data_IF_145256781114
#
_entry.id   IF_145256781114
#
_cell.length_a   1.000
_cell.length_b   1.000
_cell.length_c   1.000
_cell.angle_alpha   90.00
_cell.angle_beta   90.00
_cell.angle_gamma   90.00
#
_symmetry.space_group_name_H-M   'P 1'
#
loop_
_entity.id
_entity.type
_entity.pdbx_description
1 polymer ?
#
# COMPACT_ATOMS: atom_id res chain seq x y z
N UNK A 1 -49.84 -46.53 -15.32
CA UNK A 1 -49.78 -45.45 -14.66
C UNK A 1 -48.42 -44.93 -14.88
N UNK A 2 -47.98 -44.68 -16.03
CA UNK A 2 -47.06 -43.35 -16.55
C UNK A 2 -46.00 -42.66 -15.03
N UNK A 3 -44.77 -43.16 -15.83
CA UNK A 3 -43.25 -42.63 -16.38
C UNK A 3 -43.44 -41.89 -15.30
N UNK A 4 -41.68 -41.90 -14.98
CA UNK A 4 -40.55 -41.59 -16.36
C UNK A 4 -39.02 -42.11 -15.59
N UNK A 5 -38.42 -42.83 -16.39
CA UNK A 5 -37.03 -43.61 -16.83
C UNK A 5 -36.66 -43.05 -18.11
N UNK A 6 -36.26 -42.36 -18.47
CA UNK A 6 -34.67 -41.89 -19.34
C UNK A 6 -33.79 -40.76 -19.61
N UNK A 7 -33.26 -40.55 -19.64
CA UNK A 7 -31.64 -41.87 -20.32
C UNK A 7 -30.21 -40.84 -19.98
N UNK A 8 -29.11 -41.22 -19.83
CA UNK A 8 -27.56 -40.64 -20.18
C UNK A 8 -27.58 -41.39 -21.92
N UNK A 9 -26.68 -40.24 -22.29
CA UNK A 9 -26.09 -40.38 -23.92
C UNK A 9 -26.30 -39.42 -24.83
N UNK A 10 -25.69 -38.31 -25.15
CA UNK A 10 -24.88 -38.56 -26.45
C UNK A 10 -23.68 -37.48 -26.64
N UNK A 11 -22.64 -37.81 -26.72
CA UNK A 11 -21.16 -37.08 -26.75
C UNK A 11 -21.24 -36.48 -28.58
N UNK A 12 -20.31 -35.46 -28.60
CA UNK A 12 -19.55 -34.94 -29.51
C UNK A 12 -20.29 -34.66 -31.47
N UNK A 13 -20.65 -32.86 -31.28
CA UNK A 13 -19.80 -32.68 -32.56
C UNK A 13 -20.26 -31.23 -32.22
N UNK A 14 -19.03 -30.48 -31.92
CA UNK A 14 -18.95 -29.06 -33.13
C UNK A 14 -17.70 -28.30 -32.30
N UNK A 15 -16.78 -28.90 -32.90
CA UNK A 15 -15.39 -28.41 -33.12
C UNK A 15 -15.51 -27.49 -33.88
N UNK A 16 -14.74 -26.28 -33.90
CA UNK A 16 -14.28 -25.16 -35.28
C UNK A 16 -15.67 -24.30 -35.26
N UNK A 17 -15.23 -23.13 -35.13
CA UNK A 17 -15.50 -21.62 -35.19
C UNK A 17 -14.93 -20.57 -34.12
N UNK A 18 -13.76 -20.68 -34.00
CA UNK A 18 -13.32 -19.32 -33.82
C UNK A 18 -11.61 -19.42 -34.40
N UNK A 19 -11.33 -19.64 -35.64
CA UNK A 19 -10.34 -18.84 -35.81
C UNK A 19 -10.49 -17.98 -37.30
N UNK A 20 -10.68 -16.90 -37.51
CA UNK A 20 -10.30 -15.95 -38.77
C UNK A 20 -10.58 -14.83 -38.41
N UNK A 21 -10.09 -13.72 -38.89
CA UNK A 21 -10.25 -12.04 -38.65
C UNK A 21 -8.86 -11.19 -37.91
N UNK A 22 -7.61 -11.82 -38.37
CA UNK A 22 -7.10 -10.64 -38.67
C UNK A 22 -6.87 -9.10 -37.51
N UNK A 23 -5.34 -8.73 -37.80
CA UNK A 23 -4.56 -8.04 -38.32
C UNK A 23 -5.08 -6.75 -39.39
N UNK A 24 -5.49 -6.01 -38.49
CA UNK A 24 -5.91 -4.85 -39.21
C UNK A 24 -5.91 -3.53 -38.08
N UNK A 25 -4.70 -3.44 -37.30
CA UNK A 25 -4.64 -1.93 -36.61
C UNK A 25 -2.68 -1.68 -36.09
N UNK A 26 -2.14 -2.08 -36.90
CA UNK A 26 -0.78 -1.33 -36.69
C UNK A 26 -0.31 -0.73 -38.42
N UNK A 27 -0.55 -0.09 -38.76
CA UNK A 27 -0.57 0.56 -40.19
C UNK A 27 -0.60 2.03 -40.37
N UNK A 28 0.21 2.89 -39.67
CA UNK A 28 0.04 4.26 -39.97
C UNK A 28 0.87 5.48 -38.92
N UNK A 29 2.10 5.44 -38.97
CA UNK A 29 2.68 6.61 -38.13
C UNK A 29 4.23 6.88 -38.66
N UNK A 30 4.70 6.84 -40.31
CA UNK A 30 5.60 7.47 -40.37
C UNK A 30 5.31 8.16 -41.78
N UNK A 31 6.31 9.48 -41.77
CA UNK A 31 6.45 10.11 -42.91
C UNK A 31 5.38 11.17 -42.86
N UNK A 32 5.46 12.43 -42.07
CA UNK A 32 6.27 13.70 -43.20
C UNK A 32 6.26 14.54 -41.62
N UNK A 33 7.73 15.04 -42.43
CA UNK A 33 8.67 16.32 -42.61
C UNK A 33 10.44 16.14 -42.49
N UNK A 34 10.74 16.39 -43.61
CA UNK A 34 11.60 16.74 -44.04
C UNK A 34 12.17 16.45 -45.41
N UNK A 35 11.93 18.51 -45.83
CA UNK A 35 13.04 18.94 -46.44
C UNK A 35 12.30 20.70 -46.99
N UNK A 36 12.74 21.49 -46.53
CA UNK A 36 12.88 22.86 -47.48
C UNK A 36 13.92 23.72 -46.78
N UNK A 37 14.67 23.43 -47.91
CA UNK A 37 16.39 24.36 -47.82
C UNK A 37 16.51 25.81 -48.63
N UNK A 38 17.39 26.46 -47.35
CA UNK A 38 17.62 27.88 -48.36
C UNK A 38 16.84 28.92 -48.71
N UNK A 39 16.91 30.46 -48.33
CA UNK A 39 18.45 31.16 -48.51
C UNK A 39 18.11 32.46 -48.08
N UNK A 40 19.79 33.37 -47.35
CA UNK A 40 20.16 34.32 -47.16
C UNK A 40 19.56 34.79 -46.25
N UNK A 41 20.61 35.29 -44.72
CA UNK A 41 21.95 36.15 -44.95
C UNK A 41 21.09 38.02 -44.67
N UNK A 42 21.37 38.29 -43.61
CA UNK A 42 22.39 39.47 -43.48
C UNK A 42 22.22 40.15 -41.90
N UNK A 43 23.34 39.75 -41.12
CA UNK A 43 24.44 41.23 -40.45
C UNK A 43 23.64 41.78 -39.44
N UNK A 44 24.16 41.70 -37.95
CA UNK A 44 24.36 43.36 -37.08
C UNK A 44 23.53 43.46 -35.99
N UNK A 45 24.45 42.60 -35.10
CA UNK A 45 24.94 43.26 -33.08
C UNK A 45 23.32 44.64 -32.85
N UNK A 46 24.31 44.94 -31.38
CA UNK A 46 23.32 43.66 -30.43
C UNK A 46 22.29 44.96 -29.40
N UNK A 47 21.74 44.54 -29.06
CA UNK A 47 21.09 44.91 -27.31
C UNK A 47 20.04 44.13 -26.55
N UNK A 48 20.08 44.02 -25.08
CA UNK A 48 19.78 43.81 -24.01
C UNK A 48 18.27 42.78 -24.15
N UNK A 49 17.79 42.17 -23.51
CA UNK A 49 17.16 42.12 -22.14
C UNK A 49 16.90 41.03 -21.56
N UNK A 50 17.51 40.90 -20.01
CA UNK A 50 16.73 39.54 -19.55
C UNK A 50 15.12 39.55 -19.40
N UNK A 51 14.68 38.77 -19.91
CA UNK A 51 13.58 37.90 -19.38
C UNK A 51 12.94 36.71 -19.20
N UNK A 52 12.58 36.46 -17.56
CA UNK A 52 12.25 34.94 -17.25
C UNK A 52 11.90 34.18 -18.00
N UNK A 53 12.17 32.83 -18.61
CA UNK A 53 11.73 31.76 -19.24
C UNK A 53 11.20 30.87 -17.69
N UNK A 54 9.98 31.21 -17.84
CA UNK A 54 9.29 30.04 -16.98
C UNK A 54 8.65 28.85 -17.84
N UNK A 55 9.74 28.01 -17.59
CA UNK A 55 8.90 27.28 -18.86
C UNK A 55 7.29 26.20 -18.75
N UNK A 56 6.56 26.66 -18.74
CA UNK A 56 5.15 25.74 -18.59
C UNK A 56 5.26 24.62 -19.01
N UNK A 57 5.48 23.31 -18.34
CA UNK A 57 5.55 22.37 -18.76
C UNK A 57 4.35 21.65 -18.79
N UNK A 58 3.42 21.96 -20.12
CA UNK A 58 1.81 21.17 -20.45
C UNK A 58 2.45 19.68 -20.25
N UNK A 59 2.38 18.93 -19.00
CA UNK A 59 2.44 17.80 -18.83
C UNK A 59 0.61 17.61 -19.00
N UNK A 60 0.47 16.83 -20.40
CA UNK A 60 -0.82 16.59 -20.69
C UNK A 60 -2.05 16.00 -19.09
N UNK A 61 -3.17 16.70 -19.25
CA UNK A 61 -3.87 16.07 -18.76
C UNK A 61 -4.43 15.06 -19.03
N UNK A 62 -4.28 13.70 -18.53
CA UNK A 62 -5.07 12.49 -18.58
C UNK A 62 -6.27 12.46 -18.19
N UNK A 63 -6.86 12.22 -19.32
CA UNK A 63 -8.59 11.97 -18.51
C UNK A 63 -8.83 10.39 -17.99
N UNK A 64 -9.22 10.23 -16.72
CA UNK A 64 -9.48 8.90 -15.81
C UNK A 64 -9.82 8.10 -16.94
N UNK A 65 -9.15 7.75 -17.53
CA UNK A 65 -9.80 6.28 -18.28
C UNK A 65 -10.03 5.03 -17.83
N UNK A 66 -10.94 5.09 -16.90
CA UNK A 66 -11.65 4.06 -16.20
C UNK A 66 -11.55 2.91 -16.48
N UNK A 67 -10.62 2.03 -15.90
CA UNK A 67 -10.38 0.73 -16.72
C UNK A 67 -11.61 -0.38 -15.99
N UNK A 68 -12.17 -0.52 -17.02
CA UNK A 68 -13.00 -1.83 -16.52
C UNK A 68 -12.41 -2.92 -16.32
N UNK A 69 -12.53 -3.43 -15.42
CA UNK A 69 -12.07 -4.58 -14.24
C UNK A 69 -12.49 -5.90 -15.33
N UNK A 70 -11.22 -6.57 -15.60
CA UNK A 70 -11.40 -7.78 -16.16
C UNK A 70 -11.00 -8.93 -14.76
N UNK A 71 -12.36 -9.47 -13.95
CA UNK A 71 -12.64 -10.02 -13.33
C UNK A 71 -11.00 -11.45 -13.34
N UNK A 72 -10.10 -11.30 -12.14
CA UNK A 72 -8.91 -12.14 -12.02
C UNK A 72 -9.70 -12.87 -11.34
N UNK A 73 -10.13 -14.22 -11.56
CA UNK A 73 -10.19 -15.18 -10.22
C UNK A 73 -9.59 -15.14 -9.40
N UNK A 74 -9.70 -15.24 -8.48
CA UNK A 74 -9.39 -15.15 -6.77
C UNK A 74 -9.09 -16.96 -6.67
N UNK A 75 -8.02 -17.56 -6.86
CA UNK A 75 -7.49 -18.35 -6.31
C UNK A 75 -7.45 -19.13 -4.77
N UNK A 76 -8.45 -20.03 -4.52
CA UNK A 76 -8.81 -20.61 -3.24
C UNK A 76 -8.01 -20.71 -2.53
N UNK A 77 -7.53 -19.48 -1.53
CA UNK A 77 -6.77 -19.94 -0.55
C UNK A 77 -7.00 -21.44 0.33
N UNK A 78 -7.49 -22.40 0.23
CA UNK A 78 -7.47 -23.65 1.79
C UNK A 78 -6.28 -23.45 2.54
N UNK A 79 -7.08 -22.87 3.67
CA UNK A 79 -6.23 -22.85 4.64
C UNK A 79 -6.05 -24.68 4.71
N UNK A 80 -4.66 -24.59 5.73
CA UNK A 80 -4.06 -25.91 6.04
C UNK A 80 -4.70 -25.88 7.62
N UNK A 81 -5.52 -27.51 7.80
CA UNK A 81 -5.81 -27.33 9.05
C UNK A 81 -4.64 -27.36 10.02
N UNK A 82 -5.20 -26.56 11.01
CA UNK A 82 -3.94 -26.21 12.28
C UNK A 82 -4.17 -27.51 13.14
N UNK A 83 -3.30 -27.61 13.60
CA UNK A 83 -3.08 -29.39 14.59
C UNK A 83 -3.39 -28.68 15.51
N UNK A 84 -4.60 -29.31 16.45
CA UNK A 84 -5.25 -28.54 17.67
C UNK A 84 -4.31 -30.12 18.73
N UNK A 85 -3.19 -28.95 19.58
CA UNK A 85 -2.64 -29.91 20.39
C UNK A 85 -3.55 -30.61 21.96
N UNK A 86 -3.78 -31.33 22.02
CA UNK A 86 -4.28 -32.01 22.75
C UNK A 86 -4.37 -31.77 24.62
N UNK A 87 -5.25 -30.40 25.17
CA UNK A 87 -5.25 -30.56 26.18
C UNK A 87 -6.31 -31.43 27.21
N UNK A 88 -5.67 -31.84 28.72
CA UNK A 88 -6.02 -32.66 29.47
C UNK A 88 -6.88 -32.20 30.38
N UNK A 89 -7.75 -33.12 30.83
CA UNK A 89 -9.19 -32.84 31.36
C UNK A 89 -8.72 -32.23 32.82
N UNK A 90 -9.08 -30.66 33.00
CA UNK A 90 -9.12 -30.03 33.88
C UNK A 90 -10.74 -30.22 34.79
N UNK A 91 -10.75 -30.82 36.21
CA UNK A 91 -11.78 -30.86 36.77
C UNK A 91 -12.33 -29.82 37.15
N UNK A 92 -14.07 -29.64 37.01
CA UNK A 92 -14.95 -28.50 37.40
C UNK A 92 -14.76 -28.17 38.77
N UNK A 93 -14.69 -26.77 38.91
CA UNK A 93 -15.07 -26.48 40.20
C UNK A 93 -16.11 -25.06 39.69
N UNK A 94 -17.11 -25.12 39.65
CA UNK A 94 -17.87 -23.77 38.98
C UNK A 94 -18.05 -22.81 40.27
N UNK A 95 -17.17 -21.95 40.23
CA UNK A 95 -17.14 -20.72 40.87
C UNK A 95 -18.09 -19.80 39.69
N UNK A 96 -19.42 -19.52 40.21
CA UNK A 96 -19.85 -18.13 40.05
C UNK A 96 -19.58 -17.19 39.52
N UNK A 97 -18.59 -16.84 38.86
CA UNK A 97 -17.79 -15.29 38.64
C UNK A 97 -19.01 -14.64 38.27
N UNK A 98 -19.31 -13.62 38.95
CA UNK A 98 -20.25 -12.47 38.54
C UNK A 98 -19.57 -11.52 37.41
N UNK A 99 -20.14 -11.60 36.37
CA UNK A 99 -19.31 -10.85 35.04
C UNK A 99 -18.74 -9.35 35.24
N UNK A 100 -17.67 -9.35 35.36
CA UNK A 100 -17.51 -7.76 35.41
C UNK A 100 -18.11 -6.70 35.05
N UNK A 101 -18.34 -5.69 35.93
CA UNK A 101 -19.23 -4.71 35.66
C UNK A 101 -18.97 -3.71 34.10
N UNK A 102 -19.76 -4.52 32.84
CA UNK A 102 -19.21 -3.92 31.86
C UNK A 102 -18.68 -2.29 32.02
N UNK A 103 -17.26 -2.34 30.99
CA UNK A 103 -16.56 -1.01 30.69
C UNK A 103 -17.67 -0.16 30.61
N UNK A 104 -17.43 1.75 30.85
CA UNK A 104 -18.25 2.51 30.95
C UNK A 104 -18.18 2.71 29.34
N UNK A 105 -18.92 2.87 28.34
CA UNK A 105 -18.86 3.09 26.49
C UNK A 105 -18.07 4.00 26.48
N UNK A 106 -17.11 4.29 26.09
CA UNK A 106 -16.31 5.35 25.46
C UNK A 106 -16.92 6.12 24.07
N UNK A 107 -17.34 7.63 24.42
CA UNK A 107 -18.06 8.55 23.41
C UNK A 107 -16.70 9.46 22.75
N UNK A 108 -16.88 9.50 21.75
CA UNK A 108 -16.69 11.06 21.48
C UNK A 108 -17.61 11.85 20.72
N UNK A 109 -16.95 13.20 20.52
CA UNK A 109 -17.78 14.07 19.66
C UNK A 109 -17.09 14.75 18.42
N UNK A 110 -17.58 14.67 16.87
CA UNK A 110 -17.02 15.04 15.87
C UNK A 110 -18.06 15.98 15.07
N UNK A 111 -16.88 16.91 14.97
CA UNK A 111 -17.86 18.13 14.28
C UNK A 111 -17.35 18.03 12.64
N UNK A 112 -18.48 17.87 11.81
CA UNK A 112 -18.19 17.66 10.47
C UNK A 112 -18.60 18.77 9.18
N UNK A 113 -17.95 19.64 8.07
CA UNK A 113 -18.02 20.80 7.66
C UNK A 113 -19.40 19.83 7.26
N UNK A 114 -20.81 20.91 7.22
CA UNK A 114 -21.51 20.76 6.26
C UNK A 114 -22.85 20.10 6.70
N UNK A 115 -22.50 19.00 7.98
CA UNK A 115 -23.81 18.65 8.93
C UNK A 115 -23.81 19.03 10.12
N UNK A 116 -25.28 19.14 10.16
CA UNK A 116 -25.87 19.90 11.32
C UNK A 116 -25.48 19.47 12.74
N UNK A 117 -24.44 19.91 13.60
CA UNK A 117 -23.87 19.22 14.74
C UNK A 117 -23.20 18.19 14.81
N UNK A 118 -22.90 18.37 15.96
CA UNK A 118 -21.55 17.67 16.59
C UNK A 118 -22.59 15.58 16.56
N UNK A 119 -21.65 14.84 15.80
CA UNK A 119 -21.70 13.92 15.93
C UNK A 119 -21.10 12.99 17.18
N UNK A 120 -21.98 12.41 17.80
CA UNK A 120 -21.58 11.54 18.84
C UNK A 120 -21.12 9.36 18.61
N UNK A 121 -19.56 10.12 18.62
CA UNK A 121 -19.45 8.06 17.99
C UNK A 121 -19.34 7.59 19.17
N UNK A 122 -19.19 6.25 19.36
CA UNK A 122 -19.23 4.85 20.59
C UNK A 122 -18.61 4.28 20.08
N UNK A 123 -17.24 3.89 20.53
CA UNK A 123 -16.20 3.00 20.72
C UNK A 123 -17.12 1.49 19.84
N UNK A 124 -16.66 0.95 19.25
CA UNK A 124 -16.80 -0.49 18.80
C UNK A 124 -15.76 -1.59 19.31
N UNK A 125 -16.69 -2.59 20.26
CA UNK A 125 -15.52 -2.84 21.08
C UNK A 125 -14.95 -4.43 19.78
N UNK A 126 -13.92 -4.53 19.75
CA UNK A 126 -13.77 -6.19 19.01
C UNK A 126 -13.06 -6.77 19.80
N UNK A 127 -13.29 -7.96 20.26
CA UNK A 127 -12.94 -9.23 21.55
C UNK A 127 -11.33 -9.13 21.16
N UNK A 128 -10.36 -9.45 22.33
CA UNK A 128 -9.39 -9.09 22.23
C UNK A 128 -8.68 -7.96 21.90
N UNK A 129 -9.17 -6.87 21.61
CA UNK A 129 -8.47 -5.82 20.99
C UNK A 129 -8.62 -4.95 22.39
N UNK A 130 -7.61 -4.31 22.37
CA UNK A 130 -7.02 -2.86 23.47
C UNK A 130 -6.42 -1.68 22.47
N UNK A 131 -7.53 -0.59 22.61
CA UNK A 131 -6.70 0.77 21.61
C UNK A 131 -6.10 1.71 22.58
N UNK A 132 -5.37 2.46 22.23
CA UNK A 132 -5.25 3.90 23.05
C UNK A 132 -6.39 4.69 23.56
N UNK A 133 -6.82 5.03 23.87
CA UNK A 133 -7.57 6.33 23.81
C UNK A 133 -7.72 7.28 23.61
N UNK A 134 -8.01 8.00 23.15
CA UNK A 134 -8.01 9.10 22.19
C UNK A 134 -8.52 10.73 23.19
N UNK A 135 -7.96 11.46 23.37
CA UNK A 135 -7.55 13.19 23.70
C UNK A 135 -9.41 13.06 24.11
N UNK A 136 -9.86 13.22 25.25
CA UNK A 136 -11.34 13.81 25.67
C UNK A 136 -12.07 15.18 25.42
N UNK A 137 -11.79 15.16 24.06
CA UNK A 137 -12.07 16.69 23.03
C UNK A 137 -13.14 16.13 21.75
N UNK A 138 -13.68 17.64 21.18
CA UNK A 138 -14.72 17.21 20.49
C UNK A 138 -13.30 17.45 18.87
N UNK A 139 -13.36 16.06 17.54
CA UNK A 139 -12.95 16.49 16.92
C UNK A 139 -13.08 17.09 15.52
N UNK A 140 -12.77 18.35 15.30
CA UNK A 140 -12.96 19.34 14.09
C UNK A 140 -12.27 18.50 12.73
N UNK A 141 -13.43 17.97 11.47
CA UNK A 141 -13.05 17.41 10.56
C UNK A 141 -13.14 18.67 9.85
N UNK A 142 -11.86 18.59 8.68
CA UNK A 142 -12.62 18.86 7.05
C UNK A 142 -13.63 18.22 6.29
N UNK A 143 -13.59 18.68 5.10
CA UNK A 143 -14.62 17.37 4.32
C UNK A 143 -13.17 16.97 3.48
N UNK A 144 -14.16 15.99 3.24
CA UNK A 144 -13.39 14.72 2.89
C UNK A 144 -12.83 15.19 1.07
N UNK A 145 -11.32 15.26 1.04
CA UNK A 145 -11.22 15.15 -0.16
C UNK A 145 -10.73 13.75 -0.70
N UNK A 146 -11.47 13.82 -2.04
CA UNK A 146 -10.88 12.11 -3.21
C UNK A 146 -9.28 13.10 -3.50
N UNK A 147 -8.72 12.15 -3.04
CA UNK A 147 -7.03 12.06 -2.97
C UNK A 147 -6.23 12.81 -4.36
N UNK A 148 -6.90 13.34 -4.94
CA UNK A 148 -6.59 14.16 -6.52
C UNK A 148 -7.72 15.36 -6.79
N UNK A 149 -8.80 15.64 -5.93
CA UNK A 149 -9.42 16.77 -6.38
C UNK A 149 -9.97 17.60 -5.89
N UNK A 150 -10.80 18.34 -5.92
CA UNK A 150 -10.69 19.53 -5.07
C UNK A 150 -12.11 18.86 -4.22
N UNK A 151 -12.53 19.95 -2.51
CA UNK A 151 -13.56 19.42 -1.97
C UNK A 151 -14.36 18.66 -2.28
N UNK A 152 -14.69 17.59 -2.51
CA UNK A 152 -16.32 16.67 -2.14
C UNK A 152 -17.25 17.81 -1.69
N UNK A 153 -18.13 18.23 -2.85
CA UNK A 153 -19.49 18.44 -2.37
C UNK A 153 -20.16 17.74 -0.93
N UNK A 154 -20.92 17.94 -0.22
CA UNK A 154 -21.45 17.32 0.87
C UNK A 154 -22.89 16.39 -0.14
N UNK A 155 -23.62 16.83 -0.93
CA UNK A 155 -24.53 16.23 -1.34
C UNK A 155 -23.73 14.92 -1.85
N UNK A 156 -22.54 15.02 -2.19
CA UNK A 156 -21.98 13.64 -2.99
C UNK A 156 -21.76 12.45 -1.95
N UNK A 157 -21.28 12.98 -0.68
CA UNK A 157 -21.30 12.09 0.16
C UNK A 157 -22.13 11.13 0.73
N UNK A 158 -23.48 11.33 0.83
CA UNK A 158 -24.77 10.94 0.65
C UNK A 158 -24.82 9.70 -0.46
N UNK A 159 -24.20 9.96 -1.21
CA UNK A 159 -24.26 9.05 -2.42
C UNK A 159 -23.31 8.02 -1.96
N UNK A 160 -22.10 7.96 -1.23
CA UNK A 160 -21.35 7.11 -0.67
C UNK A 160 -22.17 5.41 -0.23
N UNK A 161 -21.53 4.65 -0.62
CA UNK A 161 -22.14 3.34 -0.40
C UNK A 161 -23.62 2.96 -1.12
N UNK A 162 -24.37 4.03 -1.76
CA UNK A 162 -25.54 3.64 -2.78
C UNK A 162 -24.95 3.40 -3.43
N UNK A 163 -24.07 4.37 -4.91
CA UNK A 163 -23.53 3.70 -6.22
C UNK A 163 -22.11 2.42 -6.26
N UNK A 164 -22.46 1.83 -6.86
CA UNK A 164 -21.89 0.61 -7.49
C UNK A 164 -20.01 1.25 -7.87
N UNK A 165 -20.17 2.30 -8.05
CA UNK A 165 -18.67 2.73 -7.92
C UNK A 165 -18.17 3.17 -6.42
N UNK A 166 -19.08 3.85 -5.87
CA UNK A 166 -18.21 4.27 -4.63
C UNK A 166 -18.70 3.18 -3.23
N UNK A 167 -18.82 2.36 -3.44
CA UNK A 167 -18.82 1.24 -2.19
C UNK A 167 -17.76 0.90 -2.29
N UNK A 168 -16.42 0.52 -3.17
CA UNK A 168 -15.30 0.07 -2.79
C UNK A 168 -14.17 0.70 -1.73
N UNK A 169 -14.91 2.00 -1.50
CA UNK A 169 -13.93 3.19 -0.99
C UNK A 169 -14.40 3.52 -0.05
N UNK A 170 -13.40 4.14 1.49
CA UNK A 170 -14.17 4.85 2.41
C UNK A 170 -14.17 6.42 1.98
N UNK A 171 -14.70 7.05 3.04
CA UNK A 171 -14.86 8.58 2.88
C UNK A 171 -13.24 8.91 4.11
N UNK A 172 -12.38 10.02 3.37
CA UNK A 172 -11.02 10.23 4.58
C UNK A 172 -11.56 11.12 5.03
N UNK A 173 -11.75 11.42 5.88
CA UNK A 173 -11.39 12.91 6.76
C UNK A 173 -10.53 13.45 7.05
N UNK A 174 -9.77 14.47 7.16
CA UNK A 174 -8.37 14.97 7.95
C UNK A 174 -9.10 15.85 9.26
N UNK A 175 -9.05 15.26 10.50
CA UNK A 175 -9.56 15.88 11.42
C UNK A 175 -8.35 16.30 12.86
N UNK A 176 -8.55 17.20 13.62
CA UNK A 176 -7.91 18.05 14.59
C UNK A 176 -8.50 17.79 15.67
N UNK A 177 -7.93 18.11 16.46
CA UNK A 177 -8.17 18.07 17.96
C UNK A 177 -7.70 19.36 18.81
N UNK A 178 -8.81 20.22 19.71
CA UNK A 178 -8.46 21.29 20.67
C UNK A 178 -7.26 20.76 21.47
N UNK A 179 -7.07 19.66 21.78
CA UNK A 179 -5.83 19.44 22.61
C UNK A 179 -4.29 19.60 21.70
N UNK A 180 -3.78 20.05 22.45
CA UNK A 180 -2.10 20.09 22.04
C UNK A 180 -1.60 19.10 21.46
N UNK A 181 -0.54 18.52 20.92
CA UNK A 181 0.33 17.49 20.83
C UNK A 181 1.59 18.60 22.03
N UNK A 182 2.12 17.19 23.00
CA UNK A 182 2.80 17.94 24.21
C UNK A 182 4.22 17.92 23.60
N UNK A 183 4.44 17.60 22.43
CA UNK A 183 5.61 17.28 21.67
C UNK A 183 6.10 18.21 20.69
N UNK A 184 5.20 18.64 19.74
CA UNK A 184 5.03 19.52 18.80
C UNK A 184 4.48 21.61 19.58
N UNK A 185 3.70 21.16 20.41
CA UNK A 185 2.68 22.46 21.18
C UNK A 185 1.81 22.51 19.74
N UNK A 186 1.26 22.05 18.37
CA UNK A 186 0.23 21.84 17.61
C UNK A 186 -0.80 21.18 18.28
N UNK A 187 -2.00 21.39 17.49
CA UNK A 187 -3.27 20.40 17.47
C UNK A 187 -2.81 19.03 16.58
N UNK A 188 -3.38 18.23 17.80
CA UNK A 188 -3.27 16.94 17.69
C UNK A 188 -4.03 16.42 16.09
N UNK A 189 -3.31 15.65 15.15
CA UNK A 189 -4.22 15.28 13.79
C UNK A 189 -4.03 13.92 13.87
N UNK A 190 -5.72 13.73 13.24
CA UNK A 190 -5.95 12.38 13.20
C UNK A 190 -6.70 12.03 11.38
N UNK A 191 -6.60 10.84 11.00
CA UNK A 191 -7.30 10.71 9.75
C UNK A 191 -8.65 9.79 10.29
N UNK A 192 -9.73 9.88 10.13
CA UNK A 192 -11.03 9.29 9.87
C UNK A 192 -11.67 8.22 8.49
N UNK A 193 -11.39 7.30 8.70
CA UNK A 193 -11.74 5.98 7.31
C UNK A 193 -13.28 5.87 7.36
N UNK A 194 -13.77 6.78 6.82
CA UNK A 194 -15.49 6.06 7.35
C UNK A 194 -15.85 5.40 6.24
N UNK A 195 -17.06 4.41 7.05
CA UNK A 195 -18.37 3.56 5.86
C UNK A 195 -19.41 4.10 6.52
N UNK A 196 -20.25 4.24 5.28
CA UNK A 196 -21.74 5.33 5.62
C UNK A 196 -22.40 4.00 4.95
N UNK A 197 -23.70 3.78 5.96
CA UNK A 197 -24.97 2.68 5.47
C UNK A 197 -24.52 1.78 5.80
N UNK A 198 -23.90 1.22 6.84
CA UNK A 198 -23.79 -0.10 7.21
C UNK A 198 -24.82 -1.20 7.90
N UNK A 199 -25.10 -1.93 6.97
CA UNK A 199 -26.47 -2.64 7.23
C UNK A 199 -25.93 -3.99 7.53
N UNK A 200 -26.25 -4.05 9.24
CA UNK A 200 -25.51 -5.18 9.79
C UNK A 200 -26.01 -6.99 9.27
N UNK A 201 -24.93 -7.44 9.24
CA UNK A 201 -25.44 -8.85 8.61
C UNK A 201 -25.36 -8.79 6.74
N UNK A 202 -25.81 -8.08 6.13
CA UNK A 202 -25.71 -7.59 5.12
C UNK A 202 -24.47 -8.21 3.77
N UNK A 203 -24.93 -8.94 3.10
CA UNK A 203 -23.60 -9.90 2.08
C UNK A 203 -23.17 -8.25 1.02
N UNK A 204 -24.24 -7.01 0.77
CA UNK A 204 -24.08 -6.40 0.39
C UNK A 204 -22.14 -5.23 0.59
N UNK A 205 -21.90 -4.58 -0.15
CA UNK A 205 -20.54 -4.03 -0.10
C UNK A 205 -20.19 -3.24 1.43
N UNK A 206 -21.21 -2.23 1.96
CA UNK A 206 -20.95 -1.66 3.20
C UNK A 206 -20.53 -3.09 4.12
N UNK A 207 -21.18 -3.86 4.04
CA UNK A 207 -21.02 -4.81 5.33
C UNK A 207 -19.84 -5.25 4.91
N UNK A 208 -19.21 -6.26 3.97
CA UNK A 208 -17.49 -6.36 3.30
C UNK A 208 -16.74 -4.90 4.16
N UNK A 209 -16.67 -4.00 3.24
CA UNK A 209 -15.87 -3.35 4.11
C UNK A 209 -15.95 -2.61 5.75
N UNK A 210 -17.23 -3.01 6.00
CA UNK A 210 -17.36 -3.32 7.59
C UNK A 210 -16.14 -4.32 8.42
N UNK A 211 -16.44 -5.57 7.60
CA UNK A 211 -15.90 -6.27 7.88
C UNK A 211 -14.29 -6.40 7.84
N UNK A 212 -13.94 -5.55 6.74
CA UNK A 212 -12.43 -5.07 6.41
C UNK A 212 -11.44 -4.35 7.44
N UNK A 213 -12.60 -3.08 8.03
CA UNK A 213 -12.06 -2.09 9.29
C UNK A 213 -11.66 -3.48 10.32
N UNK A 214 -13.05 -4.07 10.79
CA UNK A 214 -12.92 -4.90 11.66
C UNK A 214 -11.54 -5.74 11.77
N UNK A 215 -11.27 -6.72 10.45
CA UNK A 215 -10.22 -6.96 10.28
C UNK A 215 -8.52 -6.36 10.48
N UNK A 216 -8.31 -4.89 9.81
CA UNK A 216 -7.32 -4.09 10.15
C UNK A 216 -7.42 -3.55 11.54
N UNK A 217 -8.48 -3.17 12.24
CA UNK A 217 -8.02 -2.86 13.45
C UNK A 217 -7.30 -3.88 14.29
N UNK A 218 -7.88 -5.29 14.14
CA UNK A 218 -7.40 -6.39 14.62
C UNK A 218 -5.89 -6.89 14.13
N UNK A 219 -5.33 -6.28 12.94
CA UNK A 219 -4.56 -6.43 12.46
C UNK A 219 -3.59 -5.02 13.09
N UNK A 220 -3.86 -3.91 13.42
CA UNK A 220 -3.25 -3.31 14.21
C UNK A 220 -2.74 -3.46 15.17
N UNK A 221 -3.36 -4.28 16.44
CA UNK A 221 -3.21 -4.91 17.63
C UNK A 221 -2.67 -6.29 17.90
N UNK A 222 -2.59 -7.04 16.57
CA UNK A 222 -2.39 -8.01 17.06
C UNK A 222 -0.44 -8.10 16.43
N UNK A 223 -0.66 -7.35 15.27
CA UNK A 223 0.78 -7.59 14.35
C UNK A 223 1.43 -6.04 14.29
N UNK A 224 1.33 -5.23 14.48
CA UNK A 224 1.46 -3.53 14.68
C UNK A 224 1.68 -3.02 15.67
N UNK A 225 1.55 -3.36 17.06
CA UNK A 225 1.96 -2.96 17.96
C UNK A 225 3.04 -2.29 18.40
N UNK A 226 4.30 -2.98 17.76
CA UNK A 226 5.58 -2.19 18.07
C UNK A 226 6.23 -1.29 16.91
N UNK A 227 5.14 -1.26 16.05
CA UNK A 227 5.52 -0.16 15.05
C UNK A 227 4.71 0.83 14.89
N UNK A 228 3.44 0.91 15.73
CA UNK A 228 2.87 2.28 16.12
C UNK A 228 3.22 3.42 16.55
N UNK A 229 3.15 4.35 16.02
CA UNK A 229 3.85 5.74 16.24
C UNK A 229 4.77 6.31 15.71
N UNK A 230 5.71 5.27 15.14
CA UNK A 230 6.65 5.03 14.51
C UNK A 230 6.95 5.08 13.00
N UNK A 231 6.39 3.62 12.26
CA UNK A 231 6.63 3.90 10.43
C UNK A 231 5.01 3.53 10.31
N UNK A 232 4.43 3.63 11.22
CA UNK A 232 2.84 3.12 11.41
C UNK A 232 2.08 4.08 12.15
N UNK A 233 1.07 5.08 11.67
CA UNK A 233 -0.09 5.47 12.68
C UNK A 233 -0.37 4.62 14.07
N UNK A 234 -0.11 5.83 15.10
CA UNK A 234 -1.25 4.76 16.37
C UNK A 234 -2.53 5.14 15.67
N UNK A 235 -3.54 3.30 15.85
CA UNK A 235 -4.87 3.45 15.66
C UNK A 235 -5.82 3.68 16.68
N UNK A 236 -6.77 4.13 16.74
CA UNK A 236 -7.31 4.39 17.80
C UNK A 236 -8.54 3.86 18.07
N UNK A 237 -8.87 2.72 17.33
CA UNK A 237 -10.20 1.94 17.05
C UNK A 237 -11.25 2.11 16.04
N UNK A 238 -12.47 1.18 16.29
CA UNK A 238 -13.05 1.73 15.52
C UNK A 238 -14.52 2.12 16.19
N UNK A 239 -15.35 2.58 15.71
CA UNK A 239 -15.94 4.00 16.10
C UNK A 239 -17.50 3.57 15.34
N UNK A 240 -18.63 3.98 15.84
CA UNK A 240 -20.02 3.80 15.27
C UNK A 240 -20.77 4.67 15.67
N UNK A 241 -21.88 5.57 14.88
CA UNK A 241 -23.11 6.20 15.37
C UNK A 241 -24.04 6.03 14.06
N UNK A 242 -25.05 6.33 14.31
CA UNK A 242 -26.22 6.65 13.91
C UNK A 242 -26.20 8.04 13.10
N UNK A 243 -26.66 8.22 12.18
CA UNK A 243 -26.57 9.97 11.02
C UNK A 243 -27.85 9.89 10.36
N UNK A 244 -28.15 10.95 10.28
CA UNK A 244 -29.35 11.36 9.81
C UNK A 244 -29.19 11.19 8.07
N UNK A 245 -27.80 11.66 7.84
CA UNK A 245 -27.09 11.72 6.35
C UNK A 245 -26.83 10.32 5.47
N UNK A 246 -25.87 9.71 6.75
CA UNK A 246 -25.09 8.51 6.15
C UNK A 246 -25.52 7.34 6.88
N UNK A 247 -26.80 7.34 7.48
CA UNK A 247 -27.34 6.13 8.43
C UNK A 247 -26.69 5.48 9.56
N UNK A 248 -26.35 4.23 9.60
CA UNK A 248 -25.16 3.69 10.46
C UNK A 248 -24.01 3.89 9.37
N UNK A 249 -23.23 4.21 10.49
CA UNK A 249 -21.74 4.56 9.80
C UNK A 249 -21.02 4.03 11.02
N UNK A 250 -19.72 3.19 10.51
CA UNK A 250 -18.87 2.99 10.79
C UNK A 250 -17.41 3.48 10.88
N UNK A 251 -16.66 3.83 11.69
CA UNK A 251 -15.30 4.52 11.03
C UNK A 251 -13.87 3.65 12.01
N UNK A 252 -13.23 3.75 11.57
CA UNK A 252 -11.44 4.18 11.88
C UNK A 252 -10.61 4.95 12.51
N UNK A 253 -10.22 5.75 13.27
CA UNK A 253 -9.75 6.76 14.07
C UNK A 253 -8.53 6.54 13.58
N UNK A 254 -7.14 7.31 13.20
CA UNK A 254 -5.93 7.12 13.76
C UNK A 254 -5.22 8.14 13.12
N UNK A 255 -3.81 8.41 14.17
CA UNK A 255 -2.70 9.14 13.85
C UNK A 255 -3.02 9.98 12.40
N UNK A 256 -2.34 11.18 12.15
CA UNK A 256 -2.23 11.34 10.86
C UNK A 256 -1.13 11.21 10.02
N UNK A 257 -0.50 10.46 9.33
CA UNK A 257 0.47 9.90 9.08
C UNK A 257 1.07 10.45 8.17
N UNK A 258 0.83 12.00 7.25
CA UNK A 258 1.52 12.50 6.51
C UNK A 258 1.21 12.63 5.22
N UNK A 259 1.69 12.95 3.76
CA UNK A 259 1.67 13.20 2.89
C UNK A 259 1.69 12.15 1.85
N UNK A 260 0.71 11.92 0.98
CA UNK A 260 1.33 10.70 0.36
C UNK A 260 2.69 10.79 -0.35
N UNK A 261 3.35 10.12 -0.52
CA UNK A 261 4.60 9.47 -1.05
C UNK A 261 4.81 9.37 -2.90
N UNK A 262 4.81 10.44 -3.32
CA UNK A 262 4.89 10.83 -5.11
C UNK A 262 6.33 10.94 -5.61
N UNK A 263 6.79 9.79 -6.30
CA UNK A 263 8.27 10.55 -7.24
C UNK A 263 8.03 11.64 -8.11
N UNK A 264 9.46 12.02 -8.47
CA UNK A 264 9.13 13.60 -8.75
C UNK A 264 8.79 14.81 -7.93
N UNK A 265 8.20 14.90 -6.80
CA UNK A 265 7.98 15.25 -6.14
C UNK A 265 8.68 16.12 -4.99
N UNK A 266 8.87 16.95 -4.15
CA UNK A 266 8.71 17.31 -2.82
C UNK A 266 9.87 16.26 -1.86
N UNK A 267 9.31 14.66 -1.51
CA UNK A 267 9.77 14.56 -0.50
C UNK A 267 10.78 13.04 -1.42
N UNK A 268 10.92 13.27 -2.84
CA UNK A 268 11.65 12.37 -4.15
C UNK A 268 13.00 12.56 -3.59
N UNK A 269 13.43 12.11 -2.75
CA UNK A 269 15.08 11.99 -2.67
C UNK A 269 15.44 10.40 -2.70
N UNK A 270 16.70 10.33 -3.56
CA UNK A 270 16.98 8.77 -3.20
C UNK A 270 17.42 7.91 -1.85
N UNK A 271 17.50 9.07 -1.03
CA UNK A 271 17.65 8.92 0.47
C UNK A 271 16.54 8.04 0.93
N UNK A 272 15.48 8.96 0.39
CA UNK A 272 13.82 8.53 1.02
C UNK A 272 13.44 7.20 0.20
N UNK A 273 13.66 6.88 -0.71
CA UNK A 273 13.25 5.74 -1.49
C UNK A 273 13.96 4.52 -0.47
N UNK A 274 15.03 4.51 -0.32
CA UNK A 274 16.21 3.55 0.60
C UNK A 274 15.45 3.45 2.22
N UNK A 275 14.91 4.29 2.81
CA UNK A 275 13.92 4.32 3.31
C UNK A 275 12.62 3.66 3.94
N UNK A 276 12.42 4.12 2.29
CA UNK A 276 10.73 3.13 2.36
C UNK A 276 11.19 1.85 1.93
N UNK A 277 11.97 1.58 1.02
CA UNK A 277 12.44 -0.07 0.92
C UNK A 277 12.87 -1.04 2.03
N UNK A 278 13.86 -0.23 2.61
CA UNK A 278 14.27 -0.69 4.25
C UNK A 278 12.69 -0.83 5.24
N UNK A 279 12.22 -0.02 5.13
CA UNK A 279 10.62 -0.40 5.99
C UNK A 279 9.88 -1.17 5.43
N UNK A 280 9.48 -1.45 3.72
CA UNK A 280 9.43 -2.79 3.30
C UNK A 280 9.54 -4.14 3.47
N UNK A 281 11.29 -3.82 3.77
CA UNK A 281 12.10 -5.29 3.89
C UNK A 281 11.68 -6.05 5.00
N UNK A 282 11.88 -4.77 6.24
CA UNK A 282 11.51 -4.88 7.56
C UNK A 282 10.48 -5.47 8.02
N UNK A 283 8.92 -5.37 7.20
CA UNK A 283 7.77 -5.91 7.42
C UNK A 283 7.77 -7.15 7.58
N UNK A 284 8.20 -7.33 5.94
CA UNK A 284 8.62 -8.78 5.36
C UNK A 284 9.31 -9.94 6.15
N UNK A 285 10.82 -9.14 6.86
CA UNK A 285 11.79 -9.72 7.62
C UNK A 285 10.83 -10.27 8.91
N UNK A 286 9.81 -9.45 9.25
CA UNK A 286 8.67 -10.13 10.30
C UNK A 286 7.41 -10.72 10.18
N UNK A 287 7.74 -11.28 8.82
CA UNK A 287 6.00 -12.30 8.03
C UNK A 287 5.32 -11.45 8.28
N UNK A 288 5.31 -10.47 7.96
CA UNK A 288 4.25 -9.26 7.63
C UNK A 288 4.10 -8.71 6.32
N UNK A 289 3.29 -9.24 5.56
CA UNK A 289 2.53 -8.60 4.03
C UNK A 289 1.20 -8.15 4.02
N UNK A 290 2.10 -6.47 3.48
CA UNK A 290 0.52 -5.46 3.19
C UNK A 290 -0.24 -5.50 2.46
N UNK A 291 -0.22 -6.60 0.83
CA UNK A 291 -0.78 -6.41 -0.29
C UNK A 291 -1.45 -5.71 -0.65
N UNK A 292 -1.17 -4.37 -0.92
CA UNK A 292 -1.77 -3.39 -1.33
C UNK A 292 -0.66 -2.42 -1.81
N UNK A 293 0.36 -2.72 -2.03
CA UNK A 293 1.93 -1.83 -2.11
C UNK A 293 1.95 -2.30 -3.76
N UNK A 294 0.82 -1.94 -5.02
CA UNK A 294 0.99 -2.27 -6.10
C UNK A 294 0.05 -1.13 -6.60
N UNK A 295 0.71 -0.71 -8.01
CA UNK A 295 0.75 -0.08 -9.03
C UNK A 295 -1.20 -0.04 -8.81
N UNK A 296 -1.76 1.12 -9.04
CA UNK A 296 -1.84 2.56 -8.54
C UNK A 296 -1.99 3.35 -7.01
N UNK A 297 -1.86 1.94 -5.81
CA UNK A 297 -2.48 1.90 -5.08
C UNK A 297 -1.00 2.33 -3.87
N UNK A 298 -0.46 1.93 -4.87
CA UNK A 298 1.54 2.27 -3.71
C UNK A 298 1.26 4.05 -3.22
N UNK A 299 1.16 4.51 -3.90
CA UNK A 299 0.97 6.06 -3.91
C UNK A 299 0.40 6.78 -2.46
N UNK A 300 -0.82 5.80 -2.43
CA UNK A 300 -1.60 5.84 -1.06
C UNK A 300 -1.47 5.51 0.41
N UNK A 301 -0.51 4.26 0.28
CA UNK A 301 -0.51 3.04 1.34
C UNK A 301 0.97 3.70 2.25
N UNK A 302 1.74 4.42 0.97
CA UNK A 302 2.90 5.27 1.54
C UNK A 302 3.01 6.91 1.61
N UNK A 303 2.73 7.06 2.93
CA UNK A 303 2.73 8.30 3.31
C UNK A 303 4.41 8.80 3.91
N UNK A 304 4.41 10.34 3.79
CA UNK A 304 6.08 10.63 3.86
C UNK A 304 5.30 11.75 5.54
N UNK A 305 6.01 11.69 6.16
CA UNK A 305 5.27 12.39 7.77
C UNK A 305 7.10 13.19 7.71
N UNK A 306 6.56 14.71 7.47
CA UNK A 306 7.91 15.47 7.27
C UNK A 306 7.97 16.21 8.34
N UNK A 307 7.11 15.99 9.23
CA UNK A 307 7.46 16.30 11.07
C UNK A 307 8.66 15.39 11.73
N UNK A 308 8.72 14.34 11.19
CA UNK A 308 9.19 13.08 11.70
C UNK A 308 10.50 12.86 10.86
N UNK A 309 10.68 13.08 9.65
CA UNK A 309 11.59 12.84 8.55
C UNK A 309 11.62 11.66 8.55
N UNK A 310 10.53 10.38 7.98
CA UNK A 310 10.17 9.30 7.71
C UNK A 310 9.08 8.38 7.11
N UNK A 311 9.28 7.64 6.63
CA UNK A 311 7.86 7.07 5.52
C UNK A 311 6.80 6.32 7.04
N UNK A 312 5.53 6.27 6.46
CA UNK A 312 4.67 5.75 7.51
C UNK A 312 3.87 4.84 6.34
N UNK A 313 3.21 3.67 6.30
CA UNK A 313 2.78 2.77 5.97
C UNK A 313 1.14 2.74 6.48
N UNK A 314 -0.43 2.70 5.80
CA UNK A 314 -1.07 3.18 5.98
C UNK A 314 -2.06 2.08 5.04
N UNK A 315 -3.62 1.89 5.76
CA UNK A 315 -4.34 0.79 5.20
C UNK A 315 -3.83 -0.77 5.11
N UNK A 316 -4.25 -1.36 6.08
CA UNK A 316 -3.86 -2.73 6.36
C UNK A 316 -4.75 -3.23 6.13
N UNK A 317 -6.09 -2.99 5.54
CA UNK A 317 -7.19 -3.73 5.43
C UNK A 317 -7.31 -5.27 4.67
N UNK A 318 -6.00 -5.13 3.60
CA UNK A 318 -5.23 -6.34 2.89
C UNK A 318 -4.25 -7.20 3.97
N UNK A 319 -3.82 -6.30 4.26
CA UNK A 319 -2.83 -7.34 5.30
C UNK A 319 -2.74 -8.59 5.93
N UNK A 320 -1.94 -9.30 5.54
CA UNK A 320 -1.55 -10.73 6.43
C UNK A 320 -0.22 -10.62 6.93
N UNK A 321 -0.48 -11.44 8.52
CA UNK A 321 0.47 -11.93 9.24
C UNK A 321 1.04 -13.22 9.04
N UNK A 322 2.43 -13.76 9.70
CA UNK A 322 2.70 -15.13 9.61
C UNK A 322 3.28 -15.64 8.21
N UNK A 323 3.39 -14.70 7.07
CA UNK A 323 3.71 -14.55 6.04
C UNK A 323 5.33 -15.03 5.14
N UNK A 324 5.62 -16.04 4.91
CA UNK A 324 7.25 -16.56 4.30
C UNK A 324 7.48 -15.75 3.29
N UNK A 325 8.07 -14.80 3.67
CA UNK A 325 8.73 -14.16 2.23
C UNK A 325 9.93 -14.99 1.51
N UNK A 326 9.56 -15.33 0.41
CA UNK A 326 10.62 -16.01 -0.14
C UNK A 326 11.35 -15.67 -1.40
N UNK A 327 11.84 -14.11 -1.01
CA UNK A 327 12.50 -13.74 -1.60
C UNK A 327 14.08 -13.94 -1.62
N UNK A 328 14.79 -14.12 -2.84
CA UNK A 328 16.13 -14.83 -3.31
C UNK A 328 17.26 -13.43 -2.86
N UNK A 329 16.50 -11.90 -3.39
CA UNK A 329 17.13 -10.75 -3.63
C UNK A 329 16.74 -9.69 -2.65
N UNK A 330 17.66 -9.09 -1.75
CA UNK A 330 17.30 -7.81 -1.11
C UNK A 330 16.81 -6.95 -1.84
N UNK A 331 15.70 -6.09 -1.35
CA UNK A 331 15.19 -4.63 -1.93
C UNK A 331 16.08 -3.87 -2.05
N UNK A 332 16.90 -3.63 -3.21
CA UNK A 332 17.53 -2.65 -3.37
C UNK A 332 18.09 -2.63 -4.99
N UNK A 333 18.69 -1.31 -5.74
CA UNK A 333 19.40 -1.20 -6.09
C UNK A 333 19.81 -1.93 -7.27
N UNK A 334 18.99 -2.38 -8.66
CA UNK A 334 19.87 -2.90 -9.43
C UNK A 334 20.44 -2.51 -11.27
N UNK A 335 21.54 -3.13 -11.91
CA UNK A 335 21.27 -2.69 -13.02
C UNK A 335 19.97 -2.99 -14.44
N UNK A 336 19.91 -4.49 -13.61
CA UNK A 336 18.92 -5.65 -14.10
C UNK A 336 17.49 -4.72 -13.34
N UNK A 337 16.63 -6.03 -13.82
CA UNK A 337 14.99 -5.76 -13.50
C UNK A 337 14.93 -7.46 -12.67
N UNK A 338 15.19 -7.74 -11.75
CA UNK A 338 15.60 -9.08 -10.96
C UNK A 338 13.90 -9.79 -10.38
N UNK A 339 12.92 -9.59 -11.47
CA UNK A 339 11.59 -9.35 -11.43
C UNK A 339 10.96 -10.94 -10.96
N UNK A 340 11.78 -12.11 -11.49
CA UNK A 340 11.80 -13.53 -11.47
C UNK A 340 12.25 -14.10 -10.27
N UNK A 341 13.10 -13.35 -10.26
CA UNK A 341 13.96 -13.74 -8.36
C UNK A 341 13.65 -13.35 -7.58
N UNK A 342 12.88 -12.27 -7.54
CA UNK A 342 12.41 -11.91 -6.03
C UNK A 342 10.92 -12.40 -5.99
N UNK A 343 10.91 -13.97 -5.78
CA UNK A 343 9.20 -14.48 -5.78
C UNK A 343 8.24 -13.38 -5.01
N UNK A 344 8.51 -12.53 -4.38
CA UNK A 344 7.36 -11.46 -3.53
C UNK A 344 7.52 -10.38 -4.40
N UNK A 345 5.86 -10.50 -4.69
CA UNK A 345 5.04 -9.65 -5.71
C UNK A 345 5.30 -8.14 -5.25
N UNK A 346 4.81 -8.34 -3.88
CA UNK A 346 5.04 -6.79 -3.11
C UNK A 346 6.26 -5.99 -3.32
N UNK A 347 7.42 -6.98 -3.49
CA UNK A 347 8.76 -6.53 -2.87
C UNK A 347 8.88 -5.96 -4.46
N UNK A 348 8.44 -6.65 -5.51
CA UNK A 348 8.65 -6.65 -6.54
C UNK A 348 8.40 -5.12 -7.18
N UNK A 349 6.89 -4.86 -6.40
CA UNK A 349 6.00 -3.68 -7.12
C UNK A 349 6.76 -2.22 -6.47
N UNK A 350 6.91 -2.41 -4.95
CA UNK A 350 7.93 -1.81 -4.29
C UNK A 350 9.01 -0.82 -5.19
N UNK A 351 9.76 -2.05 -5.75
CA UNK A 351 11.03 -1.91 -5.96
C UNK A 351 11.19 -0.95 -7.54
N UNK A 352 9.87 -1.51 -8.10
CA UNK A 352 9.75 -0.81 -9.75
C UNK A 352 9.24 0.52 -9.17
N UNK A 353 8.46 1.23 -8.50
CA UNK A 353 7.95 2.15 -8.06
C UNK A 353 9.52 2.83 -7.57
N UNK A 354 10.23 2.84 -6.75
CA UNK A 354 11.09 3.03 -6.12
C UNK A 354 12.13 3.76 -7.26
N UNK A 355 11.95 2.92 -8.26
CA UNK A 355 13.08 2.74 -9.53
C UNK A 355 14.28 2.28 -8.88
N UNK A 356 14.18 1.05 -8.38
CA UNK A 356 15.16 0.38 -7.55
C UNK A 356 16.00 -0.44 -9.40
N UNK A 357 14.68 -1.05 -10.05
CA UNK A 357 15.28 -1.84 -10.98
C UNK A 357 15.55 -1.34 -12.32
N UNK A 358 16.68 -1.34 -12.96
CA UNK A 358 17.48 -1.17 -14.42
C UNK A 358 16.37 -1.82 -15.35
N UNK A 359 17.29 -1.55 -16.20
CA UNK A 359 16.85 -1.97 -17.96
C UNK A 359 17.27 -3.47 -17.99
N UNK A 360 18.63 -3.49 -17.49
CA UNK A 360 19.15 -4.62 -18.19
C UNK A 360 18.37 -6.47 -18.38
N UNK A 361 18.96 -6.61 -18.75
CA UNK A 361 18.37 -8.39 -18.50
C UNK A 361 19.39 -8.98 -17.15
N UNK A 362 19.01 -9.64 -16.24
CA UNK A 362 19.36 -10.52 -15.33
C UNK A 362 20.68 -11.39 -15.64
N UNK A 363 20.76 -11.85 -16.97
CA UNK A 363 21.99 -12.43 -17.13
C UNK A 363 23.61 -11.41 -17.43
N UNK A 364 22.82 -10.28 -17.82
CA UNK A 364 24.09 -9.63 -18.00
C UNK A 364 24.35 -8.49 -16.90
N UNK A 365 24.08 -8.60 -16.08
CA UNK A 365 24.07 -8.25 -14.16
C UNK A 365 24.46 -8.61 -13.30
N UNK A 366 26.13 -9.19 -13.65
CA UNK A 366 27.25 -9.48 -12.62
C UNK A 366 26.98 -8.92 -11.18
N UNK A 367 26.43 -8.04 -10.94
CA UNK A 367 26.42 -7.92 -9.55
C UNK A 367 25.20 -8.91 -8.81
N UNK A 368 23.88 -8.45 -9.71
CA UNK A 368 23.21 -9.83 -9.30
C UNK A 368 23.04 -11.19 -9.34
N UNK A 369 24.18 -11.69 -10.40
CA UNK A 369 24.06 -13.53 -10.67
C UNK A 369 25.16 -13.55 -8.88
N UNK A 370 26.82 -12.65 -9.01
CA UNK A 370 27.14 -12.75 -7.79
C UNK A 370 26.31 -13.07 -6.82
N UNK A 371 25.64 -12.01 -6.41
CA UNK A 371 25.16 -11.79 -5.38
C UNK A 371 23.97 -13.18 -5.32
N UNK A 372 22.94 -13.61 -6.47
CA UNK A 372 22.70 -15.42 -6.30
C UNK A 372 23.44 -15.63 -5.86
N UNK A 373 24.78 -16.18 -6.45
CA UNK A 373 25.70 -17.44 -6.71
C UNK A 373 26.57 -17.45 -4.52
N UNK A 374 26.57 -16.08 -4.16
CA UNK A 374 26.85 -16.03 -2.75
C UNK A 374 25.54 -16.55 -1.59
N UNK A 375 23.90 -16.53 -2.35
CA UNK A 375 23.09 -17.44 -1.56
C UNK A 375 23.06 -18.40 -1.68
N UNK A 376 23.04 -19.14 -2.99
CA UNK A 376 23.28 -20.67 -3.05
C UNK A 376 24.15 -21.15 -2.51
N UNK A 377 25.78 -20.56 -2.37
CA UNK A 377 26.94 -21.16 -1.39
C UNK A 377 26.61 -20.90 -0.28
N UNK A 378 26.36 -20.25 0.36
CA UNK A 378 25.28 -19.96 1.88
C UNK A 378 24.29 -21.46 2.06
N UNK A 379 23.33 -21.38 1.67
CA UNK A 379 22.31 -22.22 1.62
C UNK A 379 22.54 -23.85 1.72
N UNK A 380 23.92 -24.19 0.46
CA UNK A 380 24.44 -25.18 0.33
C UNK A 380 25.15 -26.01 1.59
N UNK A 381 25.71 -24.98 2.25
CA UNK A 381 26.12 -25.07 3.47
C UNK A 381 25.49 -25.68 5.14
N UNK A 382 24.72 -24.59 4.93
CA UNK A 382 23.75 -24.31 6.33
C UNK A 382 22.74 -25.19 5.96
N UNK A 383 22.05 -25.95 4.75
CA UNK A 383 20.97 -26.51 4.62
C UNK A 383 20.77 -27.62 5.13
N UNK A 384 19.89 -27.68 5.81
CA UNK A 384 19.41 -29.21 6.97
C UNK A 384 20.16 -29.25 8.51
N UNK A 385 20.81 -28.19 8.80
CA UNK A 385 21.60 -27.58 9.71
C UNK A 385 20.36 -27.09 11.08
N UNK A 386 20.40 -27.38 12.07
CA UNK A 386 19.43 -27.03 12.95
C UNK A 386 19.47 -25.75 13.21
N UNK A 387 18.64 -24.78 13.09
CA UNK A 387 18.97 -23.03 13.14
C UNK A 387 19.42 -22.53 12.16
N UNK A 388 19.15 -23.06 10.78
CA UNK A 388 18.80 -22.59 9.45
C UNK A 388 18.07 -21.26 9.23
N UNK A 389 18.45 -20.07 9.13
CA UNK A 389 17.51 -18.85 8.60
C UNK A 389 17.60 -18.28 7.61
N UNK A 390 17.13 -18.30 6.58
CA UNK A 390 16.92 -18.08 5.81
C UNK A 390 17.53 -16.26 5.62
N UNK A 391 17.09 -15.29 6.15
CA UNK A 391 17.34 -14.27 6.64
C UNK A 391 19.15 -13.78 7.01
N UNK A 392 19.35 -14.94 7.53
CA UNK A 392 20.86 -14.79 7.58
C UNK A 392 21.53 -14.90 6.68
N UNK A 393 21.58 -15.76 5.64
CA UNK A 393 21.67 -15.72 4.01
C UNK A 393 21.29 -14.47 3.34
N UNK A 394 20.60 -13.97 4.06
CA UNK A 394 19.80 -12.70 2.99
C UNK A 394 20.60 -11.51 3.38
N UNK A 395 21.25 -11.47 4.48
CA UNK A 395 21.46 -10.48 5.25
C UNK A 395 23.11 -10.16 4.97
N UNK A 396 23.79 -12.16 4.65
CA UNK A 396 24.68 -11.61 4.59
C UNK A 396 25.38 -11.35 2.66
N UNK A 397 24.14 -11.67 2.45
CA UNK A 397 23.77 -11.32 0.37
C UNK A 397 23.93 -10.09 0.59
N UNK A 398 22.90 -9.30 1.55
CA UNK A 398 22.90 -7.38 1.45
C UNK A 398 24.28 -7.05 1.78
N UNK A 399 25.46 -7.62 2.80
CA UNK A 399 26.22 -7.23 3.18
C UNK A 399 27.80 -7.32 2.01
N UNK A 400 27.65 -8.69 1.04
CA UNK A 400 28.68 -8.20 0.39
C UNK A 400 28.50 -7.39 -0.61
N UNK A 401 26.90 -7.22 -1.20
CA UNK A 401 26.86 -6.13 -2.19
C UNK A 401 26.86 -5.06 -2.08
N UNK A 402 26.83 -3.99 -0.70
CA UNK A 402 27.34 -3.29 0.15
C UNK A 402 28.62 -3.09 -0.20
N UNK A 403 29.40 -3.94 0.48
CA UNK A 403 31.31 -4.07 0.02
C UNK A 403 31.28 -4.04 -1.46
N UNK A 404 31.18 -4.62 -2.25
CA UNK A 404 31.09 -4.97 -3.79
C UNK A 404 30.85 -3.48 -4.25
N UNK A 405 30.04 -2.65 -3.93
CA UNK A 405 29.68 -1.70 -4.27
C UNK A 405 30.95 -0.24 -3.70
N UNK A 406 31.67 -0.67 -2.45
CA UNK A 406 32.08 0.14 -1.97
C UNK A 406 33.40 -0.23 -2.27
N UNK A 407 34.16 -1.10 -3.13
CA UNK A 407 35.41 -1.54 -3.41
C UNK A 407 35.39 -1.19 -5.23
N UNK A 408 34.25 -0.84 -5.67
CA UNK A 408 34.29 -0.35 -7.17
C UNK A 408 34.05 1.23 -7.22
N UNK A 409 33.65 1.61 -6.00
CA UNK A 409 33.78 3.00 -5.92
C UNK A 409 34.91 3.22 -5.52
N UNK A 410 36.22 2.62 -4.63
CA UNK A 410 37.50 3.46 -4.32
C UNK A 410 38.17 2.60 -5.44
N UNK A 411 37.82 1.84 -6.42
CA UNK A 411 38.68 1.23 -7.81
C UNK A 411 38.48 2.47 -8.29
N UNK A 412 37.17 3.07 -8.67
CA UNK A 412 37.21 4.15 -9.98
C UNK A 412 37.53 5.54 -9.24
N UNK A 413 37.89 5.39 -8.09
CA UNK A 413 38.32 6.95 -7.56
C UNK A 413 39.97 6.62 -7.92
N UNK A 414 40.49 5.85 -7.57
CA UNK A 414 41.66 5.66 -7.67
C UNK A 414 42.57 5.71 -8.87
N UNK A 415 41.34 5.12 -10.05
CA UNK A 415 41.58 5.09 -11.49
C UNK A 415 42.13 6.58 -11.96
N UNK A 416 40.68 8.06 -11.75
CA UNK A 416 40.51 9.03 -11.99
C UNK A 416 42.07 10.24 -11.09
N UNK A 417 42.10 9.59 -9.81
CA UNK A 417 43.43 9.99 -9.30
C UNK A 417 44.69 9.88 -10.28
N UNK A 418 45.17 8.61 -10.99
CA UNK A 418 46.54 8.39 -11.15
C UNK A 418 46.35 8.99 -12.86
N UNK A 419 45.43 9.17 -13.92
CA UNK A 419 45.14 10.12 -14.59
C UNK A 419 45.67 11.54 -14.62
N UNK A 420 45.17 11.97 -13.48
CA UNK A 420 45.27 13.34 -13.37
C UNK A 420 46.86 14.08 -13.34
N UNK A 421 47.76 12.90 -13.05
CA UNK A 421 49.69 13.17 -12.94
C UNK A 421 50.14 12.78 -13.50
N UNK A 422 49.85 12.63 -14.84
CA UNK A 422 50.29 12.28 -16.24
C UNK A 422 50.26 13.70 -17.44
#
# INVERSE_FOLDING_TARGET
MHAVISIFWFSIVAFAAAHTFDLAIMGKALDVANNRRLVSSTRKSPCSRQAATRAMCTCAIWPCHYIKRRSVPFEDYSPHPIVMVSQTPHSDTENQVTPPASAPHQTMRIAIPGVDGDISLTHYPIEGCQFPNLPHDTLAARAPTLQRSEELPFWQWKLWGTDDFLFESALCFDCYSNTLDPQTGEPMRFMLKMILRRERGSRRMPGIMAKRLEHEAEFYVTHLTEYQGNCVPIYYGLWTAETTWGGSVMCSIMEHAGEPYCLKEKYDTQKNRDVIAELVLNFHRHSLLHRQLSEPYITWHVLWDATKGCPRLIDFTHAAGNFSCRRSLPLCRYASSPTEEIFCSELVFVGLYLGFFGRKKVDDDEEVLEALDVLEKYEEKHWGREGYDVEEGLAMQEQWIKQRRLEKKAAAKTIKTGAGNS
#
